data_IF_665518339426
#
_entry.id   IF_665518339426
#
_cell.length_a   1.000
_cell.length_b   1.000
_cell.length_c   1.000
_cell.angle_alpha   90.00
_cell.angle_beta   90.00
_cell.angle_gamma   90.00
#
_symmetry.space_group_name_H-M   'P 1'
#
loop_
_entity.id
_entity.type
_entity.pdbx_description
1 polymer ?
#
# COMPACT_ATOMS: atom_id res chain seq x y z
N UNK A 1 37.02 -30.10 -18.83
CA UNK A 1 36.19 -30.76 -19.56
C UNK A 1 35.43 -30.69 -17.96
N UNK A 2 34.82 -30.38 -17.77
CA UNK A 2 34.32 -30.14 -15.75
C UNK A 2 32.62 -31.17 -16.32
N UNK A 3 32.33 -31.90 -16.28
CA UNK A 3 31.04 -32.64 -17.04
C UNK A 3 29.82 -32.76 -16.26
N UNK A 4 28.91 -32.94 -16.41
CA UNK A 4 27.51 -32.58 -16.05
C UNK A 4 27.40 -33.20 -14.31
N UNK A 5 28.32 -34.44 -14.34
CA UNK A 5 28.40 -35.34 -13.24
C UNK A 5 29.09 -34.66 -12.18
N UNK A 6 30.32 -33.63 -12.54
CA UNK A 6 31.03 -32.68 -11.27
C UNK A 6 30.28 -31.86 -10.64
N UNK A 7 29.11 -31.04 -11.37
CA UNK A 7 28.71 -30.00 -11.12
C UNK A 7 27.12 -30.72 -10.04
N UNK A 8 26.91 -31.93 -10.60
CA UNK A 8 25.63 -32.53 -9.42
C UNK A 8 26.44 -32.93 -8.10
N UNK A 9 27.94 -32.90 -8.32
CA UNK A 9 28.43 -33.58 -6.42
C UNK A 9 29.01 -31.78 -5.98
N UNK A 10 29.17 -31.06 -6.80
CA UNK A 10 29.08 -30.01 -5.51
C UNK A 10 27.69 -29.49 -4.88
N UNK A 11 26.58 -29.94 -5.65
CA UNK A 11 25.64 -29.34 -5.22
C UNK A 11 25.00 -30.64 -4.17
N UNK A 12 25.46 -31.93 -4.36
CA UNK A 12 25.32 -32.86 -3.04
C UNK A 12 25.89 -32.61 -2.09
N UNK A 13 27.18 -31.88 -1.87
CA UNK A 13 28.04 -31.29 -0.63
C UNK A 13 27.24 -30.36 -0.06
N UNK A 14 27.16 -28.89 -0.85
CA UNK A 14 25.65 -28.21 -0.17
C UNK A 14 24.51 -28.58 0.54
N UNK A 15 24.00 -29.72 0.56
CA UNK A 15 22.94 -30.61 0.88
C UNK A 15 23.53 -31.08 2.24
N UNK A 16 24.34 -31.17 2.22
CA UNK A 16 24.85 -32.42 3.48
C UNK A 16 25.79 -31.04 4.76
N UNK A 17 25.76 -29.64 4.70
CA UNK A 17 26.23 -28.96 5.56
C UNK A 17 25.56 -28.14 6.10
N UNK A 18 23.93 -28.60 5.53
CA UNK A 18 22.90 -27.36 6.42
C UNK A 18 21.92 -28.17 6.86
N UNK A 19 22.17 -27.44 8.65
CA UNK A 19 21.07 -28.09 9.73
C UNK A 19 20.12 -27.55 9.35
N UNK A 20 19.02 -28.93 9.34
CA UNK A 20 17.20 -28.63 9.27
C UNK A 20 16.55 -28.00 9.25
N UNK A 21 16.32 -27.45 7.66
CA UNK A 21 15.19 -26.90 7.82
C UNK A 21 14.43 -27.07 6.30
N UNK A 22 13.45 -27.86 6.17
CA UNK A 22 12.62 -27.98 5.41
C UNK A 22 12.14 -27.42 4.40
N UNK A 23 13.07 -27.09 3.66
CA UNK A 23 12.60 -26.10 2.55
C UNK A 23 12.95 -26.87 0.85
N UNK A 24 12.35 -27.97 0.43
CA UNK A 24 12.61 -28.40 -0.82
C UNK A 24 13.15 -27.03 -1.60
N UNK A 25 14.30 -26.88 -1.71
CA UNK A 25 14.54 -25.89 -2.89
C UNK A 25 14.28 -26.71 -4.61
N UNK A 26 13.49 -26.22 -5.13
CA UNK A 26 13.61 -27.10 -6.46
C UNK A 26 14.43 -27.78 -7.64
N UNK A 27 13.82 -28.51 -8.36
CA UNK A 27 15.24 -29.44 -9.31
C UNK A 27 15.79 -28.15 -10.02
N UNK A 28 16.78 -27.72 -10.21
CA UNK A 28 17.67 -26.40 -11.08
C UNK A 28 17.69 -27.12 -12.03
N UNK A 29 17.15 -26.65 -12.94
CA UNK A 29 17.35 -26.68 -14.78
C UNK A 29 18.11 -26.22 -15.21
N UNK A 30 19.72 -26.53 -15.28
CA UNK A 30 20.60 -26.05 -16.01
C UNK A 30 20.52 -25.90 -17.32
N UNK A 31 20.13 -26.48 -18.48
CA UNK A 31 20.05 -25.88 -19.67
C UNK A 31 20.20 -24.76 -20.40
N UNK A 32 18.97 -23.65 -20.04
CA UNK A 32 19.31 -22.43 -20.53
C UNK A 32 20.82 -21.55 -20.17
N UNK A 33 21.66 -22.02 -19.66
CA UNK A 33 23.04 -21.29 -18.97
C UNK A 33 23.54 -21.48 -19.41
N UNK A 34 24.81 -20.77 -19.62
CA UNK A 34 26.38 -21.63 -19.84
C UNK A 34 27.08 -22.09 -18.88
N UNK A 35 27.73 -22.93 -18.59
CA UNK A 35 28.18 -23.28 -17.09
C UNK A 35 29.22 -22.20 -16.47
N UNK A 36 29.74 -21.46 -17.61
CA UNK A 36 30.38 -20.33 -16.95
C UNK A 36 29.39 -19.16 -16.01
N UNK A 37 28.62 -18.68 -16.63
CA UNK A 37 27.55 -18.30 -16.32
C UNK A 37 26.79 -18.34 -14.85
N UNK A 38 26.32 -20.07 -14.99
CA UNK A 38 25.84 -20.80 -13.93
C UNK A 38 26.93 -20.86 -13.20
N UNK A 39 28.48 -20.79 -12.74
CA UNK A 39 29.75 -20.49 -11.72
C UNK A 39 29.41 -19.25 -10.82
N UNK A 40 29.66 -18.85 -12.07
CA UNK A 40 29.05 -17.32 -11.54
C UNK A 40 28.13 -16.74 -10.47
N UNK A 41 27.18 -17.25 -10.89
CA UNK A 41 25.65 -16.80 -10.38
C UNK A 41 26.12 -17.95 -9.37
N UNK A 42 26.24 -18.87 -8.63
CA UNK A 42 26.07 -19.52 -7.90
C UNK A 42 27.46 -18.96 -7.04
N UNK A 43 28.33 -18.48 -7.04
CA UNK A 43 29.22 -17.87 -6.40
C UNK A 43 28.67 -16.53 -6.08
N UNK A 44 27.70 -15.70 -6.79
CA UNK A 44 27.21 -14.62 -6.37
C UNK A 44 26.13 -14.88 -4.95
N UNK A 45 24.73 -15.96 -5.09
CA UNK A 45 23.94 -16.52 -4.03
C UNK A 45 24.82 -16.88 -3.17
N UNK A 46 26.01 -17.62 -3.65
CA UNK A 46 27.15 -17.72 -1.93
C UNK A 46 27.48 -16.50 -1.37
N UNK A 47 27.68 -15.14 -2.19
CA UNK A 47 28.10 -14.06 -1.65
C UNK A 47 27.25 -13.25 -0.75
N UNK A 48 25.82 -13.82 -1.27
CA UNK A 48 24.02 -13.00 -0.64
C UNK A 48 24.03 -13.97 0.59
N UNK A 49 24.48 -14.86 0.63
CA UNK A 49 24.04 -15.57 1.77
C UNK A 49 22.75 -16.50 1.30
N UNK A 50 22.74 -17.96 1.69
CA UNK A 50 21.33 -18.54 1.44
C UNK A 50 20.48 -18.79 1.99
N UNK A 51 20.83 -18.12 3.95
CA UNK A 51 19.72 -17.17 4.71
C UNK A 51 18.76 -16.61 4.08
N UNK A 52 18.87 -15.66 3.16
CA UNK A 52 18.83 -14.40 2.82
C UNK A 52 17.88 -14.52 1.73
N UNK A 53 18.37 -15.43 1.16
CA UNK A 53 16.51 -16.00 0.13
C UNK A 53 16.27 -16.73 0.32
N UNK A 54 14.57 -16.25 -0.20
CA UNK A 54 13.66 -17.15 0.68
C UNK A 54 12.85 -17.84 -0.41
N UNK A 55 13.28 -17.42 -1.74
CA UNK A 55 12.65 -18.41 -2.74
C UNK A 55 14.06 -18.34 -4.06
N UNK A 56 14.03 -19.06 -4.97
CA UNK A 56 14.67 -19.17 -6.38
C UNK A 56 13.69 -20.08 -7.46
N UNK A 57 13.63 -19.91 -8.18
CA UNK A 57 12.73 -20.48 -9.16
C UNK A 57 13.84 -21.35 -9.97
N UNK A 58 13.20 -22.53 -10.96
CA UNK A 58 13.58 -23.85 -11.61
C UNK A 58 14.68 -23.11 -12.22
N UNK A 59 14.98 -22.47 -12.94
CA UNK A 59 15.61 -21.64 -14.30
C UNK A 59 17.05 -20.76 -13.81
N UNK A 60 16.61 -20.27 -12.35
CA UNK A 60 17.53 -19.79 -11.73
C UNK A 60 17.18 -17.78 -12.31
N UNK A 61 15.79 -17.51 -12.95
CA UNK A 61 15.30 -16.15 -13.47
C UNK A 61 14.79 -15.27 -12.63
N UNK A 62 14.60 -16.09 -11.42
CA UNK A 62 13.43 -15.13 -10.37
C UNK A 62 14.18 -15.21 -9.14
N UNK A 63 14.53 -14.59 -8.68
CA UNK A 63 15.13 -15.05 -7.09
C UNK A 63 14.45 -14.08 -6.25
N UNK A 64 13.80 -14.29 -5.05
CA UNK A 64 13.31 -13.21 -3.90
C UNK A 64 14.30 -13.20 -2.64
N UNK A 65 14.92 -12.15 -2.19
CA UNK A 65 15.58 -12.14 -1.15
C UNK A 65 15.14 -11.24 0.02
N UNK A 66 14.70 -11.89 1.25
CA UNK A 66 14.41 -10.92 1.90
C UNK A 66 16.01 -10.17 2.61
N UNK A 67 15.94 -9.02 2.92
CA UNK A 67 17.14 -8.49 3.60
C UNK A 67 16.35 -6.78 4.59
N UNK A 68 17.21 -6.79 6.02
CA UNK A 68 16.95 -5.61 6.75
C UNK A 68 17.51 -4.14 6.35
N UNK A 69 16.41 -3.18 6.55
CA UNK A 69 17.25 -2.38 6.51
C UNK A 69 17.64 -1.46 7.89
N UNK A 70 18.63 -0.58 8.00
CA UNK A 70 19.27 0.17 9.43
C UNK A 70 18.47 0.66 10.50
N UNK A 71 17.10 -0.07 10.44
CA UNK A 71 15.74 -0.04 11.52
C UNK A 71 15.22 -1.41 11.58
N UNK A 72 16.07 -2.19 10.98
CA UNK A 72 15.51 -4.20 11.27
C UNK A 72 14.34 -4.36 10.43
N UNK A 73 13.66 -3.23 9.57
CA UNK A 73 12.41 -3.77 8.91
C UNK A 73 13.11 -4.88 7.94
N UNK A 74 12.36 -5.76 7.61
CA UNK A 74 12.31 -6.51 6.67
C UNK A 74 11.77 -6.29 5.00
N UNK A 75 12.37 -6.40 4.44
CA UNK A 75 12.12 -5.95 2.79
C UNK A 75 11.97 -7.01 2.26
N UNK A 76 11.52 -7.10 1.14
CA UNK A 76 11.52 -8.72 -0.01
C UNK A 76 12.03 -7.60 -1.11
N UNK A 77 12.71 -8.35 -2.10
CA UNK A 77 13.25 -7.93 -3.46
C UNK A 77 12.93 -8.85 -4.08
N UNK A 78 12.65 -8.91 -5.47
CA UNK A 78 12.43 -9.60 -6.34
C UNK A 78 13.46 -8.88 -7.56
N UNK A 79 14.48 -10.15 -7.58
CA UNK A 79 15.73 -10.25 -8.62
C UNK A 79 15.12 -10.62 -9.93
N UNK A 80 15.21 -10.24 -10.52
CA UNK A 80 14.78 -10.95 -12.45
C UNK A 80 16.42 -10.66 -12.99
N UNK A 81 16.65 -12.30 -13.08
CA UNK A 81 18.29 -12.45 -13.98
C UNK A 81 17.68 -12.79 -15.43
N UNK A 82 18.09 -12.33 -15.93
CA UNK A 82 18.29 -12.71 -17.89
C UNK A 82 19.12 -14.35 -18.15
N UNK A 83 18.24 -14.74 -18.76
CA UNK A 83 19.30 -16.04 -19.61
C UNK A 83 20.55 -15.43 -19.92
N UNK A 84 21.13 -14.71 -20.23
CA UNK A 84 22.07 -14.30 -21.38
C UNK A 84 22.93 -13.27 -20.08
N UNK A 85 22.36 -13.27 -18.53
CA UNK A 85 23.74 -12.57 -17.85
C UNK A 85 24.76 -13.33 -17.90
N UNK A 86 25.77 -12.84 -17.37
CA UNK A 86 25.96 -11.39 -16.88
C UNK A 86 26.42 -10.56 -18.43
N UNK A 87 25.44 -10.79 -19.60
CA UNK A 87 25.81 -9.85 -20.31
C UNK A 87 24.88 -8.62 -20.24
N UNK A 88 23.55 -9.02 -19.97
CA UNK A 88 22.45 -8.48 -19.46
C UNK A 88 21.79 -8.39 -18.24
N UNK A 89 21.74 -6.86 -17.87
CA UNK A 89 21.89 -6.94 -16.47
C UNK A 89 20.63 -7.57 -15.49
N UNK A 90 20.89 -8.03 -14.70
CA UNK A 90 20.02 -8.50 -13.44
C UNK A 90 18.77 -6.89 -12.87
N UNK A 91 17.86 -7.28 -12.87
CA UNK A 91 16.65 -5.77 -12.71
C UNK A 91 16.21 -6.52 -11.14
N UNK A 92 15.89 -5.72 -9.96
CA UNK A 92 15.93 -5.62 -8.75
C UNK A 92 14.10 -4.73 -8.97
N UNK A 93 13.43 -5.81 -8.36
CA UNK A 93 11.84 -4.70 -8.18
C UNK A 93 11.73 -4.26 -6.23
N UNK A 94 11.43 -3.43 -6.05
CA UNK A 94 11.66 -3.57 -4.68
C UNK A 94 9.67 -2.64 -4.20
N UNK A 95 9.44 -3.32 -3.17
CA UNK A 95 8.66 -2.30 -2.66
C UNK A 95 8.33 -1.15 -1.71
N UNK A 96 8.78 -0.13 -2.39
CA UNK A 96 8.77 1.35 -1.98
C UNK A 96 7.77 2.42 -2.33
N UNK A 97 7.52 3.40 -2.00
CA UNK A 97 7.05 4.33 -2.38
C UNK A 97 7.60 5.39 -3.27
N UNK A 98 6.88 5.25 -4.48
CA UNK A 98 7.48 5.66 -5.64
C UNK A 98 6.83 7.44 -5.70
N UNK A 99 7.12 8.04 -6.14
CA UNK A 99 6.74 9.77 -6.98
C UNK A 99 6.45 9.15 -8.58
N UNK A 100 6.11 10.30 -9.10
CA UNK A 100 5.85 10.25 -10.31
C UNK A 100 7.09 10.59 -10.96
N UNK A 101 7.52 9.81 -11.77
CA UNK A 101 8.67 9.43 -12.62
C UNK A 101 9.72 9.25 -12.22
N UNK A 102 9.87 8.42 -10.90
CA UNK A 102 10.59 7.32 -9.93
C UNK A 102 10.67 6.06 -10.40
N UNK A 103 11.36 5.52 -10.39
CA UNK A 103 11.45 3.87 -10.76
C UNK A 103 11.37 3.15 -9.97
N UNK A 104 10.72 1.89 -8.97
CA UNK A 104 10.58 1.06 -8.09
C UNK A 104 11.62 0.19 -8.71
N UNK A 105 12.32 0.22 -9.66
CA UNK A 105 13.28 -1.13 -10.61
C UNK A 105 14.69 -0.49 -9.94
N UNK A 106 15.87 -1.25 -9.83
CA UNK A 106 17.19 -0.86 -9.66
C UNK A 106 17.57 -1.95 -10.96
N UNK A 107 18.07 -1.14 -12.07
CA UNK A 107 18.46 -1.55 -13.59
C UNK A 107 19.85 -1.40 -14.17
N UNK A 108 20.64 -0.64 -12.73
CA UNK A 108 22.05 -0.03 -13.54
C UNK A 108 22.82 -1.07 -13.70
N UNK A 109 22.50 -2.71 -13.63
CA UNK A 109 23.47 -3.68 -13.46
C UNK A 109 24.16 -4.26 -12.66
N UNK A 110 25.72 -4.75 -12.64
CA UNK A 110 26.64 -4.89 -12.13
C UNK A 110 26.31 -6.43 -11.30
N UNK A 111 26.81 -6.99 -9.91
CA UNK A 111 26.87 -8.36 -9.25
C UNK A 111 25.44 -7.91 -8.45
N UNK A 112 25.09 -9.15 -8.13
CA UNK A 112 24.25 -9.03 -7.19
C UNK A 112 24.19 -8.59 -5.54
N UNK A 113 25.10 -8.87 -5.31
CA UNK A 113 26.06 -8.36 -3.72
C UNK A 113 25.90 -6.83 -4.23
N UNK A 114 25.88 -6.03 -5.36
CA UNK A 114 26.34 -4.58 -5.60
C UNK A 114 24.58 -3.77 -5.55
N UNK A 115 23.74 -5.28 -6.13
CA UNK A 115 22.13 -4.46 -6.70
C UNK A 115 21.71 -4.44 -5.00
N UNK A 116 21.93 -5.32 -3.95
CA UNK A 116 21.72 -5.40 -2.81
C UNK A 116 22.00 -4.24 -2.28
N UNK A 117 23.12 -3.94 -1.77
CA UNK A 117 23.96 -2.86 -1.46
C UNK A 117 22.68 -1.47 -1.78
N UNK A 118 22.81 -1.40 -3.17
CA UNK A 118 21.88 -0.36 -3.46
C UNK A 118 20.06 -0.10 -3.24
N UNK A 119 19.99 -1.71 -3.33
CA UNK A 119 18.68 -1.48 -2.64
C UNK A 119 18.42 -1.27 -1.44
N UNK A 120 19.31 -1.58 -0.05
CA UNK A 120 19.76 -0.88 0.84
C UNK A 120 19.35 0.50 1.33
N UNK A 121 20.71 1.22 0.53
CA UNK A 121 20.72 2.36 0.41
C UNK A 121 19.69 3.34 -0.09
N UNK A 122 18.38 2.66 -1.14
CA UNK A 122 16.93 3.20 -1.49
C UNK A 122 16.24 2.83 0.15
N UNK A 123 16.09 1.99 0.57
CA UNK A 123 15.16 1.50 1.26
C UNK A 123 15.21 2.55 2.86
N UNK A 124 16.83 2.67 3.17
CA UNK A 124 17.19 3.93 4.20
C UNK A 124 17.03 5.73 3.79
N UNK A 125 16.56 5.56 2.44
CA UNK A 125 16.12 7.17 1.77
C UNK A 125 14.53 7.26 2.45
N UNK A 126 13.69 6.35 2.38
CA UNK A 126 12.15 6.17 2.99
C UNK A 126 12.35 5.41 5.04
N UNK A 127 12.74 5.93 5.70
CA UNK A 127 12.90 5.66 6.49
C UNK A 127 11.68 6.32 7.81
N UNK A 128 12.02 7.85 7.51
CA UNK A 128 11.17 8.86 7.84
C UNK A 128 9.33 8.73 7.48
N UNK A 129 9.53 8.04 6.02
CA UNK A 129 8.27 7.82 5.69
C UNK A 129 7.63 6.60 6.44
N UNK A 130 8.07 5.81 6.56
CA UNK A 130 8.12 3.60 7.18
C UNK A 130 7.64 4.28 8.60
N UNK A 131 8.57 5.27 9.34
CA UNK A 131 8.31 5.52 10.98
C UNK A 131 6.88 6.17 10.65
N UNK A 132 6.40 7.08 9.71
CA UNK A 132 5.36 7.91 10.20
C UNK A 132 3.75 7.25 9.97
N UNK A 133 4.06 6.10 8.85
CA UNK A 133 2.77 5.29 8.61
C UNK A 133 2.74 4.43 9.75
N UNK A 134 3.81 3.82 10.01
CA UNK A 134 3.75 2.70 10.95
C UNK A 134 3.01 3.37 12.71
N UNK A 135 3.81 4.66 12.85
CA UNK A 135 3.02 5.41 13.85
C UNK A 135 1.45 5.26 14.04
N UNK A 136 1.34 6.18 12.60
CA UNK A 136 -0.26 5.70 12.31
C UNK A 136 -0.88 4.52 12.81
N UNK A 137 -0.48 3.21 11.92
CA UNK A 137 -1.03 2.06 12.06
C UNK A 137 -1.06 1.30 13.40
N UNK A 138 0.57 1.68 14.10
CA UNK A 138 0.24 1.44 15.95
C UNK A 138 -1.03 2.00 16.53
N UNK A 139 -0.82 3.43 16.20
CA UNK A 139 -1.91 4.25 17.31
C UNK A 139 -3.30 4.87 16.53
N UNK A 140 -3.38 4.07 15.73
CA UNK A 140 -5.37 4.43 15.01
C UNK A 140 -5.77 3.28 14.74
N UNK A 141 -6.94 3.29 14.28
CA UNK A 141 -8.07 2.59 13.86
C UNK A 141 -7.72 2.56 12.46
N UNK A 142 -7.03 2.01 11.86
CA UNK A 142 -7.05 2.41 10.04
C UNK A 142 -8.20 1.61 9.81
N UNK A 143 -9.07 2.10 8.36
CA UNK A 143 -9.77 1.06 8.13
C UNK A 143 -9.21 0.74 6.76
N UNK A 144 -8.77 1.28 5.97
CA UNK A 144 -7.85 1.02 4.86
C UNK A 144 -6.39 1.59 4.28
N UNK A 145 -5.13 0.72 3.84
CA UNK A 145 -6.05 -0.53 3.81
C UNK A 145 -5.49 -1.35 4.48
N UNK A 146 -6.31 -2.48 4.92
CA UNK A 146 -6.24 -3.40 6.13
C UNK A 146 -4.77 -4.29 5.98
N UNK A 147 -4.06 -4.13 4.83
CA UNK A 147 -2.90 -4.86 5.13
C UNK A 147 -2.00 -4.09 4.05
N UNK A 148 -1.20 -2.45 3.99
CA UNK A 148 -0.64 -2.02 3.38
C UNK A 148 0.67 -2.62 3.02
N UNK A 149 1.03 -2.67 1.92
CA UNK A 149 2.49 -2.82 1.12
C UNK A 149 3.53 -1.48 1.57
N UNK A 150 4.32 -1.90 1.73
CA UNK A 150 5.95 -0.94 2.20
C UNK A 150 5.38 0.48 0.81
N UNK A 151 5.22 0.33 -0.08
CA UNK A 151 4.57 1.62 -1.33
C UNK A 151 3.46 2.06 -1.31
N UNK A 152 2.82 1.80 -0.23
CA UNK A 152 1.28 2.37 0.06
C UNK A 152 1.26 3.82 1.05
N UNK A 153 1.30 4.90 0.20
CA UNK A 153 1.30 6.06 0.82
C UNK A 153 -0.40 6.50 1.68
N UNK A 154 -0.96 6.15 1.64
CA UNK A 154 -2.19 6.03 2.26
C UNK A 154 -2.46 5.57 3.19
N UNK A 155 -3.94 6.49 4.14
CA UNK A 155 -4.51 5.49 5.18
C UNK A 155 -5.56 6.00 5.26
N UNK A 156 -6.79 5.57 5.38
CA UNK A 156 -7.91 5.73 5.70
C UNK A 156 -7.80 5.35 7.49
N UNK A 157 -8.57 6.39 8.12
CA UNK A 157 -8.38 5.84 9.96
C UNK A 157 -9.66 6.91 10.05
N UNK A 158 -9.91 6.11 11.48
CA UNK A 158 -11.42 6.17 12.13
C UNK A 158 -11.29 7.91 12.94
N UNK A 159 -12.40 8.08 12.58
CA UNK A 159 -12.54 9.85 13.71
C UNK A 159 -13.29 9.48 14.33
N UNK A 160 -14.84 8.96 14.36
CA UNK A 160 -15.89 8.47 14.95
C UNK A 160 -16.38 7.64 14.31
N UNK A 161 -18.22 7.38 15.03
CA UNK A 161 -18.39 6.99 14.23
C UNK A 161 -19.17 7.77 12.79
N UNK A 162 -19.30 6.40 11.86
CA UNK A 162 -19.63 7.11 10.13
C UNK A 162 -18.77 8.18 9.77
N UNK A 163 -17.78 8.50 10.44
CA UNK A 163 -16.41 9.80 9.69
C UNK A 163 -15.04 9.37 10.21
N UNK A 164 -14.40 9.34 8.84
CA UNK A 164 -13.34 9.18 8.60
C UNK A 164 -12.26 10.10 8.01
N UNK A 165 -10.58 9.97 8.30
CA UNK A 165 -9.80 10.41 7.41
C UNK A 165 -9.21 10.02 6.34
N UNK A 166 -9.10 10.38 5.54
CA UNK A 166 -7.57 9.68 4.32
C UNK A 166 -6.86 10.84 4.40
N UNK A 167 -5.49 10.20 4.40
CA UNK A 167 -4.50 10.68 4.59
C UNK A 167 -3.53 10.65 3.39
N UNK A 168 -3.25 11.32 3.02
CA UNK A 168 -1.85 10.83 1.95
C UNK A 168 -0.39 11.72 2.13
N UNK A 169 0.45 10.08 2.31
CA UNK A 169 1.98 11.14 2.96
C UNK A 169 2.66 11.06 2.00
N UNK A 170 3.70 11.89 1.86
CA UNK A 170 4.39 12.58 0.90
C UNK A 170 6.11 11.34 1.28
N UNK A 171 6.32 10.75 0.48
CA UNK A 171 7.41 9.98 0.90
C UNK A 171 8.92 10.80 0.84
N UNK A 172 8.93 11.38 0.04
CA UNK A 172 10.11 12.69 0.31
C UNK A 172 9.92 13.63 1.09
N UNK A 173 8.46 14.13 1.45
CA UNK A 173 8.69 14.92 2.68
C UNK A 173 7.51 14.46 4.07
N UNK A 174 8.40 13.39 4.88
CA UNK A 174 6.62 12.43 5.51
C UNK A 174 6.76 13.32 6.32
N UNK A 175 7.10 14.38 6.93
CA UNK A 175 6.89 14.90 8.33
C UNK A 175 5.97 16.23 7.83
N UNK A 176 6.04 16.58 6.21
CA UNK A 176 5.30 17.98 6.23
C UNK A 176 3.91 17.52 6.14
N UNK A 177 3.23 18.31 6.03
CA UNK A 177 1.55 18.55 6.09
C UNK A 177 1.49 17.84 5.21
N UNK A 178 0.42 16.47 5.18
CA UNK A 178 0.27 15.26 4.35
C UNK A 178 -1.50 16.21 3.59
N UNK A 179 -2.13 15.20 2.58
CA UNK A 179 -2.92 15.65 1.82
C UNK A 179 -3.82 14.77 2.88
N UNK A 180 -4.84 15.67 2.91
CA UNK A 180 -6.26 15.02 4.26
C UNK A 180 -7.41 15.47 3.50
N UNK A 181 -8.40 14.45 3.69
CA UNK A 181 -9.79 14.08 3.03
C UNK A 181 -10.99 13.69 3.90
N UNK A 182 -11.28 14.79 4.68
CA UNK A 182 -12.63 14.01 5.63
C UNK A 182 -13.67 13.48 4.66
N UNK A 183 -13.96 12.34 5.17
CA UNK A 183 -15.23 11.53 4.92
C UNK A 183 -16.30 11.36 5.70
N UNK A 184 -17.82 11.70 5.93
CA UNK A 184 -18.50 12.15 6.60
C UNK A 184 -19.78 12.72 6.56
N UNK A 185 -20.29 12.90 7.24
CA UNK A 185 -21.68 14.38 7.37
C UNK A 185 -21.04 15.57 7.31
N UNK A 186 -21.35 16.41 6.50
CA UNK A 186 -21.16 17.61 5.91
C UNK A 186 -20.74 18.67 7.09
N UNK A 187 -21.70 18.48 8.33
CA UNK A 187 -21.60 19.50 9.50
C UNK A 187 -20.12 18.91 10.06
N UNK A 188 -20.42 17.72 10.33
CA UNK A 188 -19.04 17.08 10.93
C UNK A 188 -17.79 17.27 10.42
N UNK A 189 -17.44 17.10 9.03
CA UNK A 189 -15.97 17.01 8.20
C UNK A 189 -16.13 18.57 7.86
N UNK A 190 -16.94 19.28 7.59
CA UNK A 190 -16.81 21.38 7.90
C UNK A 190 -16.70 21.48 9.05
N UNK A 191 -16.62 21.18 10.18
CA UNK A 191 -15.80 22.10 11.68
C UNK A 191 -14.50 21.45 11.53
N UNK A 192 -14.48 20.18 10.88
CA UNK A 192 -12.65 19.87 11.02
C UNK A 192 -12.14 20.57 10.24
N UNK A 193 -12.53 20.75 8.48
CA UNK A 193 -11.68 21.64 7.80
C UNK A 193 -11.55 23.17 8.85
N UNK A 194 -12.39 23.71 8.76
CA UNK A 194 -12.52 24.96 9.67
C UNK A 194 -10.81 25.00 10.32
N UNK A 195 -11.34 23.98 11.69
CA UNK A 195 -9.97 24.00 12.31
C UNK A 195 -8.93 23.55 12.12
N UNK A 196 -8.71 22.55 11.09
CA UNK A 196 -7.79 22.17 10.15
C UNK A 196 -6.97 23.60 9.45
N UNK A 197 -7.91 24.17 8.79
CA UNK A 197 -7.21 25.74 7.86
C UNK A 197 -7.27 26.81 9.10
N UNK A 198 -7.55 27.26 10.15
CA UNK A 198 -7.76 27.94 10.98
C UNK A 198 -6.13 27.62 11.79
N UNK A 199 -5.99 26.60 12.26
CA UNK A 199 -4.68 25.65 12.92
C UNK A 199 -3.11 25.39 11.48
N UNK A 200 -3.52 25.20 10.24
CA UNK A 200 -2.38 25.06 9.60
C UNK A 200 -1.36 25.24 9.75
N UNK A 201 -0.90 26.74 10.06
CA UNK A 201 0.27 27.33 10.06
C UNK A 201 0.82 26.72 11.06
N UNK A 202 0.57 26.14 12.15
CA UNK A 202 0.89 25.41 13.72
C UNK A 202 1.53 24.02 13.26
N UNK A 203 1.50 23.39 12.24
CA UNK A 203 2.08 22.28 11.90
C UNK A 203 3.68 22.34 12.01
N UNK A 204 4.11 21.10 12.85
CA UNK A 204 5.60 21.30 13.32
C UNK A 204 6.16 19.91 12.30
N UNK A 205 7.66 20.70 11.82
CA UNK A 205 8.09 19.40 10.91
C UNK A 205 9.08 18.79 11.74
N UNK A 206 9.31 19.11 12.81
CA UNK A 206 9.82 18.20 13.87
C UNK A 206 8.72 17.21 14.93
N UNK A 207 7.53 16.73 14.40
CA UNK A 207 6.75 15.96 14.71
C UNK A 207 5.85 15.02 14.13
N UNK A 208 5.24 14.06 14.16
CA UNK A 208 5.17 13.01 13.51
C UNK A 208 3.63 13.33 13.09
N UNK A 209 3.17 13.22 11.61
CA UNK A 209 1.81 13.65 10.85
C UNK A 209 0.81 13.72 11.88
N UNK A 210 0.28 12.33 12.38
CA UNK A 210 -0.98 11.80 13.34
C UNK A 210 -0.68 12.91 14.45
N UNK A 211 0.57 13.14 15.11
CA UNK A 211 0.71 14.54 16.66
C UNK A 211 0.07 15.52 16.07
N UNK A 212 0.52 15.78 14.87
CA UNK A 212 0.53 16.99 14.36
C UNK A 212 -1.44 17.54 14.40
N UNK A 213 -1.60 16.30 13.25
CA UNK A 213 -3.18 15.68 13.31
C UNK A 213 -4.28 16.15 14.35
N UNK A 214 -3.56 15.43 15.65
CA UNK A 214 -4.30 15.06 16.76
C UNK A 214 -4.46 17.16 17.36
N UNK A 215 -3.12 17.41 17.51
CA UNK A 215 -3.26 19.22 17.73
C UNK A 215 -3.87 20.07 17.32
N UNK A 216 -3.62 19.98 15.15
CA UNK A 216 -4.33 20.91 14.70
C UNK A 216 -6.05 20.67 15.06
N UNK A 217 -6.42 19.55 14.89
CA UNK A 217 -7.88 19.48 15.16
C UNK A 217 -8.40 19.06 15.89
N UNK A 218 -7.90 19.11 17.29
CA UNK A 218 -8.05 19.29 18.46
C UNK A 218 -9.21 17.92 19.32
N UNK A 219 -8.23 16.97 18.79
CA UNK A 219 -8.98 15.61 18.98
C UNK A 219 -7.69 14.66 19.28
N UNK A 220 -8.41 13.47 19.75
CA UNK A 220 -7.73 12.06 19.30
C UNK A 220 -8.27 11.15 18.87
N UNK A 221 -7.57 10.19 17.95
CA UNK A 221 -7.74 9.41 17.27
C UNK A 221 -7.91 8.36 17.84
N UNK A 222 -9.28 7.40 17.59
CA UNK A 222 -9.46 5.92 18.56
C UNK A 222 -8.15 5.04 17.85
N UNK A 223 -7.95 4.46 19.02
CA UNK A 223 -7.23 3.31 19.19
C UNK A 223 -7.42 1.93 18.64
N UNK A 224 -6.85 1.02 17.74
CA UNK A 224 -7.42 -0.28 17.23
C UNK A 224 -7.42 -1.42 17.98
N UNK A 225 -7.01 -0.81 19.20
CA UNK A 225 -7.55 -1.82 20.28
C UNK A 225 -9.06 -1.15 21.48
N UNK A 226 -9.49 -0.09 20.81
CA UNK A 226 -10.57 0.18 21.81
C UNK A 226 -11.80 0.36 20.57
N UNK A 227 -12.09 -0.47 19.61
CA UNK A 227 -13.33 -0.84 18.29
C UNK A 227 -12.83 -2.01 17.66
N UNK A 228 -13.73 -2.76 17.88
CA UNK A 228 -14.18 -3.28 17.06
C UNK A 228 -14.01 -3.14 15.52
N UNK A 229 -13.70 -3.77 14.45
CA UNK A 229 -13.73 -2.62 13.33
C UNK A 229 -14.92 -2.94 12.46
N UNK A 230 -15.57 -3.99 12.95
CA UNK A 230 -17.15 -4.22 12.58
C UNK A 230 -18.32 -3.29 13.36
N UNK A 231 -17.82 -2.46 14.24
CA UNK A 231 -18.52 -1.08 14.15
C UNK A 231 -18.13 0.08 13.32
N UNK A 232 -17.42 0.04 12.51
CA UNK A 232 -16.77 0.95 11.67
C UNK A 232 -16.88 0.36 10.01
N UNK A 233 -17.35 -0.94 9.88
CA UNK A 233 -17.51 -1.50 8.27
C UNK A 233 -19.08 -0.70 7.82
N UNK A 234 -18.87 0.22 6.98
CA UNK A 234 -20.08 0.69 6.80
C UNK A 234 -20.29 0.25 5.85
N UNK A 235 -21.33 -0.91 5.89
CA UNK A 235 -22.28 -1.05 4.83
C UNK A 235 -23.14 -0.43 3.79
N UNK A 236 -22.74 -0.40 2.41
CA UNK A 236 -24.31 0.85 1.79
C UNK A 236 -25.28 0.57 2.34
N UNK A 237 -26.29 1.32 2.42
CA UNK A 237 -27.48 0.44 2.97
C UNK A 237 -28.35 0.53 1.77
N UNK A 238 -27.80 0.39 0.49
CA UNK A 238 -28.46 0.29 -0.71
C UNK A 238 -27.84 -1.21 -1.09
N UNK A 239 -26.54 -1.33 -1.51
CA UNK A 239 -26.22 -2.74 -1.55
C UNK A 239 -25.41 -3.99 -0.97
N UNK A 240 -25.30 -3.12 0.37
CA UNK A 240 -25.16 -3.77 1.65
C UNK A 240 -23.66 -4.84 1.70
N UNK A 241 -22.99 -3.88 0.54
CA UNK A 241 -21.87 -4.35 0.55
C UNK A 241 -20.35 -3.09 1.00
N UNK A 242 -19.80 -3.40 2.04
CA UNK A 242 -18.84 -2.48 2.49
C UNK A 242 -18.06 -1.71 1.09
N UNK A 243 -17.55 -3.15 0.13
CA UNK A 243 -17.06 -2.58 -0.80
C UNK A 243 -17.47 -2.88 -2.37
N UNK A 244 -17.44 -1.97 -3.50
CA UNK A 244 -18.07 -2.41 -4.75
C UNK A 244 -17.27 -3.15 -5.71
N UNK A 245 -16.82 -4.02 -6.03
CA UNK A 245 -15.65 -4.38 -6.72
C UNK A 245 -15.65 -3.47 -8.02
N UNK A 246 -14.06 -3.11 -8.47
CA UNK A 246 -14.19 -2.29 -9.81
C UNK A 246 -14.46 -2.58 -10.60
N UNK A 247 -15.05 -2.05 -11.89
CA UNK A 247 -15.60 -2.90 -13.68
C UNK A 247 -14.37 -3.66 -13.70
N UNK A 248 -14.71 -5.11 -14.52
CA UNK A 248 -13.72 -5.96 -14.76
C UNK A 248 -12.63 -4.97 -15.98
N UNK A 249 -11.19 -4.70 -15.15
CA UNK A 249 -10.34 -4.16 -16.56
C UNK A 249 -10.13 -2.86 -15.80
N UNK A 250 -10.28 -2.42 -14.53
CA UNK A 250 -9.90 -0.98 -14.19
C UNK A 250 -8.82 -1.26 -13.03
N UNK A 251 -7.80 -0.55 -12.98
CA UNK A 251 -7.08 -1.13 -11.77
C UNK A 251 -7.19 0.20 -10.63
N UNK A 252 -8.43 0.68 -10.60
CA UNK A 252 -8.85 1.55 -9.60
C UNK A 252 -8.80 0.73 -8.66
N UNK A 253 -8.91 1.28 -7.14
CA UNK A 253 -9.65 0.41 -6.17
C UNK A 253 -11.04 0.48 -5.85
N UNK A 254 -11.65 -0.87 -5.61
CA UNK A 254 -13.28 -0.77 -5.37
C UNK A 254 -13.61 0.48 -4.49
N UNK A 255 -15.01 0.88 -4.80
CA UNK A 255 -15.85 1.99 -3.93
C UNK A 255 -16.17 1.71 -2.86
N UNK A 256 -15.93 2.48 -1.70
CA UNK A 256 -16.24 2.50 -0.20
C UNK A 256 -17.67 3.22 -0.36
N UNK A 257 -18.80 2.93 0.71
CA UNK A 257 -19.39 3.77 1.16
C UNK A 257 -18.69 5.56 1.52
N UNK A 258 -18.82 6.39 0.87
CA UNK A 258 -18.12 7.83 1.43
C UNK A 258 -19.61 8.81 1.15
N UNK A 259 -20.66 8.34 0.73
CA UNK A 259 -21.73 9.65 1.68
C UNK A 259 -22.66 8.67 2.45
N UNK A 260 -23.27 9.80 3.01
CA UNK A 260 -23.61 9.49 4.52
C UNK A 260 -24.64 10.37 4.37
N UNK A 261 -25.89 10.41 4.79
CA UNK A 261 -27.41 10.85 5.23
C UNK A 261 -26.74 12.23 5.99
N UNK A 262 -27.02 13.46 5.97
CA UNK A 262 -27.13 14.36 6.68
C UNK A 262 -27.85 14.58 8.02
N UNK A 263 -29.22 13.74 7.50
CA UNK A 263 -29.85 13.33 9.35
C UNK A 263 -29.62 13.01 10.40
N UNK A 264 -28.84 13.66 10.85
CA UNK A 264 -28.22 13.15 12.75
C UNK A 264 -28.89 12.09 12.57
N UNK A 265 -30.59 11.67 12.67
CA UNK A 265 -31.46 10.34 13.33
C UNK A 265 -30.81 9.25 12.13
N UNK A 266 -30.66 9.67 10.92
CA UNK A 266 -30.54 8.52 9.98
C UNK A 266 -28.83 8.42 9.68
N UNK A 267 -28.26 9.06 9.22
CA UNK A 267 -26.47 9.14 9.44
C UNK A 267 -26.19 7.56 8.62
N UNK A 268 -27.38 7.03 7.81
CA UNK A 268 -27.19 5.75 7.09
C UNK A 268 -25.80 6.33 5.55
N UNK A 269 -24.92 5.36 5.24
CA UNK A 269 -23.76 5.03 4.63
C UNK A 269 -24.38 4.85 3.12
N UNK A 270 -23.77 5.69 1.88
CA UNK A 270 -24.02 4.80 0.96
C UNK A 270 -23.00 5.00 -0.09
N UNK A 271 -22.52 3.96 -1.18
CA UNK A 271 -21.95 4.16 -2.08
C UNK A 271 -21.88 4.82 -2.78
N UNK A 272 -21.53 6.37 -3.43
CA UNK A 272 -21.56 7.20 -4.50
C UNK A 272 -22.22 6.78 -6.15
N UNK A 273 -22.08 5.42 -6.33
CA UNK A 273 -22.71 5.20 -7.85
C UNK A 273 -23.98 4.90 -7.37
N UNK A 274 -23.97 4.18 -6.22
CA UNK A 274 -25.48 3.01 -5.85
C UNK A 274 -26.32 4.62 -5.47
N UNK A 275 -26.02 5.68 -5.08
CA UNK A 275 -27.04 6.51 -4.41
C UNK A 275 -27.16 7.12 -6.15
N UNK A 276 -26.59 7.61 -6.70
CA UNK A 276 -26.70 8.58 -7.89
C UNK A 276 -27.93 7.21 -8.66
N UNK A 277 -27.54 5.72 -8.57
CA UNK A 277 -28.30 5.10 -9.52
C UNK A 277 -30.00 4.89 -8.72
N UNK A 278 -29.78 5.06 -7.27
CA UNK A 278 -30.90 5.25 -6.82
C UNK A 278 -32.10 6.28 -7.18
N UNK A 279 -31.08 7.51 -7.48
CA UNK A 279 -31.67 8.91 -7.54
C UNK A 279 -31.90 9.25 -8.65
N UNK A 280 -31.53 8.39 -9.86
CA UNK A 280 -31.81 8.68 -11.02
C UNK A 280 -32.80 7.76 -12.04
N UNK A 281 -33.35 6.97 -10.86
CA UNK A 281 -34.50 5.95 -10.57
C UNK A 281 -35.88 6.72 -10.15
N UNK A 282 -35.73 7.86 -9.16
CA UNK A 282 -36.38 8.48 -8.64
C UNK A 282 -37.17 9.40 -9.81
N UNK A 283 -38.65 9.89 -10.07
CA UNK A 283 -38.84 11.08 -10.88
C UNK A 283 -38.60 12.31 -10.72
N UNK A 284 -38.99 12.49 -9.22
CA UNK A 284 -38.89 13.70 -8.50
C UNK A 284 -37.17 14.31 -8.23
N UNK A 285 -35.85 13.52 -8.63
CA UNK A 285 -34.59 13.74 -8.67
C UNK A 285 -34.66 15.20 -9.26
N UNK A 286 -34.11 16.57 -8.84
CA UNK A 286 -33.56 17.28 -9.52
C UNK A 286 -31.90 17.09 -9.36
N UNK A 287 -31.61 17.91 -10.75
CA UNK A 287 -29.91 17.73 -11.51
C UNK A 287 -29.43 18.96 -11.44
N UNK A 288 -28.86 19.10 -11.35
CA UNK A 288 -28.09 20.64 -11.48
C UNK A 288 -26.64 20.22 -11.19
N UNK A 289 -26.01 20.65 -13.10
CA UNK A 289 -24.69 20.43 -13.32
C UNK A 289 -24.55 18.71 -12.67
N UNK A 290 -23.44 19.14 -12.17
CA UNK A 290 -22.53 17.63 -11.82
C UNK A 290 -23.35 16.82 -10.56
N UNK A 291 -24.34 17.59 -9.99
CA UNK A 291 -25.06 17.19 -8.35
C UNK A 291 -26.16 16.45 -9.00
N UNK A 292 -26.72 15.39 -8.09
CA UNK A 292 -27.74 14.85 -8.27
C UNK A 292 -28.65 15.90 -6.87
N UNK A 293 -30.22 15.64 -6.34
CA UNK A 293 -30.81 16.11 -5.67
C UNK A 293 -31.80 15.66 -5.19
N UNK A 294 -31.90 15.01 -4.09
CA UNK A 294 -33.26 13.89 -3.95
C UNK A 294 -33.12 13.87 -2.56
N UNK A 295 -34.25 12.80 -2.52
CA UNK A 295 -34.82 12.24 -1.08
C UNK A 295 -34.00 11.16 -0.42
N UNK A 296 -33.38 11.30 0.17
CA UNK A 296 -32.55 9.76 0.93
C UNK A 296 -33.65 8.53 0.71
N UNK A 297 -33.09 7.46 0.62
CA UNK A 297 -33.83 6.16 0.80
C UNK A 297 -34.37 5.47 2.03
N UNK A 298 -34.24 6.11 3.03
CA UNK A 298 -34.65 5.62 4.50
C UNK A 298 -35.70 6.85 5.19
N UNK A 299 -35.18 7.94 5.24
CA UNK A 299 -35.55 9.09 6.11
C UNK A 299 -36.26 10.30 5.70
N UNK A 300 -36.40 10.25 4.02
CA UNK A 300 -36.48 10.62 3.19
C UNK A 300 -36.53 12.28 2.88
N UNK A 301 -35.29 12.72 3.97
CA UNK A 301 -35.05 13.82 3.66
C UNK A 301 -34.14 14.53 2.70
N UNK A 302 -33.79 15.29 2.68
CA UNK A 302 -32.67 15.88 1.29
C UNK A 302 -31.51 15.52 1.35
N UNK A 303 -31.08 14.98 0.32
CA UNK A 303 -30.02 14.06 0.20
C UNK A 303 -28.97 14.32 -1.44
N UNK A 304 -28.22 14.51 -0.68
CA UNK A 304 -26.93 15.50 -2.96
C UNK A 304 -25.83 14.46 -2.47
N UNK A 305 -25.75 14.52 -3.92
CA UNK A 305 -24.56 13.27 -4.63
C UNK A 305 -24.16 13.99 -6.09
N UNK A 306 -22.92 14.12 -5.52
CA UNK A 306 -22.23 14.79 -7.10
C UNK A 306 -21.89 13.40 -8.31
N UNK A 307 -22.41 13.49 -9.32
CA UNK A 307 -22.24 12.92 -10.72
C UNK A 307 -20.69 12.46 -11.39
N UNK A 308 -19.67 13.72 -10.91
CA UNK A 308 -18.31 13.82 -11.56
C UNK A 308 -17.76 12.62 -11.23
N UNK A 309 -16.80 12.10 -11.86
CA UNK A 309 -15.46 11.52 -11.70
C UNK A 309 -15.15 11.65 -11.02
N UNK A 310 -14.75 11.45 -9.73
CA UNK A 310 -13.66 11.79 -8.45
C UNK A 310 -12.88 12.55 -8.46
N UNK A 311 -12.39 13.52 -9.61
CA UNK A 311 -11.09 14.61 -9.34
C UNK A 311 -11.37 15.49 -9.10
N UNK A 312 -11.32 15.96 -8.14
CA UNK A 312 -11.32 17.52 -7.54
C UNK A 312 -9.82 17.52 -8.01
N UNK A 313 -9.68 18.71 -9.00
CA UNK A 313 -8.18 19.05 -9.35
C UNK A 313 -7.61 19.84 -8.23
#
# INVERSE_FOLDING_TARGET
MTTAAQISFAFGELKSSSTKRSGKFPDINTQNRSPVSFRKLMAQLDAIGWSSIKSIDNNLSKLTVEMEDSNERKHQIRIIIPSTWPSDHARALMDIPVTKGEDPEDTKGGTLPSILRRCRSRFDTYHDFWRAVEDIDQHTCVLEPLNASRSCTTRRIVLQRHCSVQLEIDPHRPMGLCEIRFLGSEEFTGALMQKLNRNATKWRADQLPRKNLEDLLEIKFPEARATETEDFELECSICYSYRLEPAAGSSEAGETPDRICDDVKCGRPFHRSCLVEWLRAIPTTQQSFQTLFGKCPYCQNSITVDIGTGRLK
#
